data_IF_901035360031
#
_entry.id   IF_901035360031
#
_cell.length_a   1.000
_cell.length_b   1.000
_cell.length_c   1.000
_cell.angle_alpha   90.00
_cell.angle_beta   90.00
_cell.angle_gamma   90.00
#
_symmetry.space_group_name_H-M   'P 1'
#
loop_
_entity.id
_entity.type
_entity.pdbx_description
1 polymer ?
#
# COMPACT_ATOMS: atom_id res chain seq x y z
N UNK A 1 -2.46 14.89 -22.12
CA UNK A 1 -1.81 14.56 -20.84
C UNK A 1 -0.48 14.94 -21.14
N UNK A 2 0.50 13.91 -21.49
CA UNK A 2 1.76 14.00 -21.45
C UNK A 2 2.32 15.64 -22.19
N UNK A 3 1.25 15.56 -23.04
CA UNK A 3 1.59 17.17 -23.64
C UNK A 3 1.23 18.61 -23.37
N UNK A 4 0.24 17.79 -21.98
CA UNK A 4 -0.24 19.11 -21.58
C UNK A 4 0.45 19.54 -20.18
N UNK A 5 1.06 18.29 -19.81
CA UNK A 5 1.81 18.66 -18.57
C UNK A 5 3.53 18.27 -18.98
N UNK A 6 3.79 18.38 -20.45
CA UNK A 6 5.51 18.64 -21.15
C UNK A 6 6.25 17.55 -20.49
N UNK A 7 5.74 16.82 -19.67
CA UNK A 7 6.47 15.24 -19.01
C UNK A 7 5.74 14.14 -19.66
N UNK A 8 6.64 12.95 -19.42
CA UNK A 8 5.88 11.74 -19.81
C UNK A 8 5.34 11.22 -18.48
N UNK A 9 4.38 10.54 -18.25
CA UNK A 9 3.22 10.20 -16.92
C UNK A 9 3.34 9.05 -16.97
N UNK A 10 2.43 8.52 -15.93
CA UNK A 10 2.65 7.11 -15.56
C UNK A 10 1.47 6.74 -15.50
N UNK A 11 1.11 5.17 -15.62
CA UNK A 11 -0.04 4.63 -15.73
C UNK A 11 -0.78 4.99 -14.67
N UNK A 12 -0.44 4.95 -13.39
CA UNK A 12 -1.50 5.48 -12.18
C UNK A 12 -1.61 6.87 -12.39
N UNK A 13 -0.86 7.92 -12.63
CA UNK A 13 -1.22 8.89 -12.71
C UNK A 13 -2.09 9.39 -14.03
N UNK A 14 -2.63 8.88 -15.00
CA UNK A 14 -3.40 8.24 -16.39
C UNK A 14 -4.32 7.96 -15.72
N UNK A 15 -4.47 6.58 -15.06
CA UNK A 15 -5.64 6.13 -14.82
C UNK A 15 -6.33 6.94 -13.50
N UNK A 16 -6.01 7.44 -12.65
CA UNK A 16 -6.07 8.19 -11.34
C UNK A 16 -7.35 9.47 -12.38
N UNK A 17 -6.42 10.46 -13.24
CA UNK A 17 -7.45 11.20 -14.08
C UNK A 17 -8.45 11.22 -14.98
N UNK A 18 -8.68 9.76 -15.49
CA UNK A 18 -9.57 9.54 -17.09
C UNK A 18 -10.24 8.85 -15.61
N UNK A 19 -10.52 8.08 -14.41
CA UNK A 19 -11.34 7.47 -13.68
C UNK A 19 -11.96 8.54 -12.71
N UNK A 20 -11.61 10.05 -12.90
CA UNK A 20 -12.09 11.06 -11.71
C UNK A 20 -12.69 12.15 -12.70
N UNK A 21 -14.03 12.08 -11.73
CA UNK A 21 -14.75 13.56 -12.45
C UNK A 21 -14.21 14.61 -12.31
N UNK A 22 -15.01 15.76 -12.87
CA UNK A 22 -14.70 17.21 -12.88
C UNK A 22 -15.03 17.57 -11.51
N UNK A 23 -15.88 16.50 -10.80
CA UNK A 23 -16.36 17.40 -9.69
C UNK A 23 -15.02 16.57 -8.40
N UNK A 24 -14.37 15.61 -8.86
CA UNK A 24 -13.01 15.33 -7.97
C UNK A 24 -13.88 13.56 -7.81
N UNK A 25 -14.74 13.27 -7.55
CA UNK A 25 -15.19 11.81 -7.55
C UNK A 25 -15.01 10.77 -8.44
N UNK A 26 -14.90 9.83 -7.56
CA UNK A 26 -14.13 8.81 -9.08
C UNK A 26 -15.56 8.10 -9.65
N UNK A 27 -15.43 7.76 -10.85
CA UNK A 27 -16.77 7.28 -11.82
C UNK A 27 -17.38 5.93 -11.29
N UNK A 28 -16.13 5.20 -10.71
CA UNK A 28 -17.18 3.95 -9.54
C UNK A 28 -16.15 3.39 -8.51
N UNK A 29 -16.81 2.45 -7.58
CA UNK A 29 -16.14 1.98 -6.16
C UNK A 29 -14.38 1.64 -6.39
N UNK A 30 -14.49 0.81 -7.76
CA UNK A 30 -13.66 -0.04 -7.54
C UNK A 30 -12.34 0.74 -8.33
N UNK A 31 -12.41 1.65 -9.15
CA UNK A 31 -11.68 2.50 -9.55
C UNK A 31 -10.88 3.62 -8.33
N UNK A 32 -12.14 3.87 -7.35
CA UNK A 32 -12.03 4.54 -6.04
C UNK A 32 -10.65 3.58 -5.42
N UNK A 33 -10.82 2.42 -5.38
CA UNK A 33 -9.83 1.21 -4.34
C UNK A 33 -8.59 1.45 -5.01
N UNK A 34 -8.43 1.49 -6.13
CA UNK A 34 -7.34 1.15 -7.37
C UNK A 34 -6.38 2.46 -6.66
N UNK A 35 -7.54 3.60 -7.56
CA UNK A 35 -6.39 5.03 -6.47
C UNK A 35 -6.46 5.15 -5.63
N UNK A 36 -7.03 4.82 -4.42
CA UNK A 36 -6.71 5.09 -2.64
C UNK A 36 -5.25 4.36 -2.36
N UNK A 37 -5.37 2.79 -2.95
CA UNK A 37 -3.66 1.61 -2.92
C UNK A 37 -2.53 2.14 -3.69
N UNK A 38 -3.11 2.90 -4.94
CA UNK A 38 -1.61 3.16 -5.26
C UNK A 38 -1.75 4.44 -4.80
N UNK A 39 -1.99 5.08 -4.34
CA UNK A 39 -1.19 6.54 -3.95
C UNK A 39 -1.27 6.33 -2.25
N UNK A 40 -1.20 5.62 -1.80
CA UNK A 40 -0.85 4.73 -0.35
C UNK A 40 0.41 4.07 -0.56
N UNK A 41 0.53 2.79 -1.35
CA UNK A 41 1.61 2.60 -1.88
C UNK A 41 2.45 3.85 -2.33
N UNK A 42 2.78 4.84 -3.19
CA UNK A 42 3.63 5.63 -3.55
C UNK A 42 3.92 6.25 -1.99
N UNK A 43 3.30 6.88 -1.33
CA UNK A 43 3.25 7.29 -0.28
C UNK A 43 4.04 6.84 0.92
N UNK A 44 3.80 5.60 0.96
CA UNK A 44 4.61 4.04 1.58
C UNK A 44 5.92 4.10 1.67
N UNK A 45 6.64 3.87 -0.17
CA UNK A 45 7.50 3.70 -0.70
C UNK A 45 8.12 4.72 -0.67
N UNK A 46 8.11 6.17 -0.40
CA UNK A 46 8.62 7.27 -0.07
C UNK A 46 8.92 7.57 1.24
N UNK A 47 7.94 7.48 2.18
CA UNK A 47 8.54 7.04 3.67
C UNK A 47 9.45 6.27 3.90
N UNK A 48 9.51 4.97 3.31
CA UNK A 48 10.01 3.49 3.34
C UNK A 48 11.64 4.41 3.41
N UNK A 49 11.85 4.92 1.99
CA UNK A 49 13.22 5.87 1.35
C UNK A 49 13.39 6.84 2.56
N UNK A 50 12.68 7.40 3.21
CA UNK A 50 12.90 8.80 4.08
C UNK A 50 13.65 8.16 5.14
N UNK A 51 12.99 7.04 5.72
CA UNK A 51 12.77 6.37 7.04
C UNK A 51 14.62 4.86 7.32
N UNK A 52 15.10 4.95 5.82
CA UNK A 52 16.39 3.62 5.98
C UNK A 52 17.82 4.90 6.02
N UNK A 53 17.75 6.06 6.91
CA UNK A 53 18.62 6.42 7.50
C UNK A 53 19.72 6.14 8.53
N UNK A 54 19.43 4.73 8.90
CA UNK A 54 19.95 4.07 10.60
C UNK A 54 20.45 2.39 10.02
N UNK A 55 21.23 2.24 9.80
CA UNK A 55 22.12 0.77 9.80
C UNK A 55 20.88 -0.14 8.07
N UNK A 56 22.27 -0.01 7.26
CA UNK A 56 22.87 -1.60 6.75
C UNK A 56 24.09 -0.91 5.65
N UNK A 57 25.10 -1.65 6.60
CA UNK A 57 26.52 -1.79 5.83
C UNK A 57 26.76 -1.26 4.01
N UNK A 58 27.29 -0.45 3.63
CA UNK A 58 28.55 -0.52 2.44
C UNK A 58 28.19 -0.69 1.31
N UNK A 59 27.10 -0.60 0.88
CA UNK A 59 27.03 -0.44 -0.85
C UNK A 59 26.28 0.92 -1.47
N UNK A 60 27.05 1.35 -2.12
CA UNK A 60 26.59 2.33 -2.93
C UNK A 60 26.22 3.79 -2.93
N UNK A 61 26.74 4.83 -2.48
CA UNK A 61 26.77 6.16 -2.58
C UNK A 61 25.50 6.71 -3.42
N UNK A 62 25.03 7.59 -3.20
CA UNK A 62 24.03 8.09 -3.99
C UNK A 62 22.71 7.73 -4.13
N UNK A 63 21.64 7.88 -2.42
CA UNK A 63 20.81 7.82 -2.76
C UNK A 63 19.94 9.06 -1.28
N UNK A 64 20.71 10.06 -0.80
CA UNK A 64 20.40 10.70 0.59
C UNK A 64 19.85 12.17 -0.40
N UNK A 65 19.10 11.84 -1.37
CA UNK A 65 18.49 13.48 -1.78
C UNK A 65 17.40 13.03 -2.75
N UNK A 66 16.40 13.04 -2.00
CA UNK A 66 15.03 13.44 -2.34
C UNK A 66 15.05 13.22 -4.19
N UNK A 67 14.68 11.38 -3.68
CA UNK A 67 14.13 10.92 -5.06
C UNK A 67 13.17 10.61 -5.26
N UNK A 68 12.64 10.99 -6.38
CA UNK A 68 11.33 11.37 -6.77
C UNK A 68 11.32 9.82 -7.49
N UNK A 69 10.18 8.96 -7.20
CA UNK A 69 10.01 7.43 -7.91
C UNK A 69 10.00 7.76 -9.31
N UNK A 70 10.40 7.02 -9.62
CA UNK A 70 10.67 7.19 -11.46
C UNK A 70 9.07 6.62 -12.09
N UNK A 71 8.81 6.98 -13.16
CA UNK A 71 8.37 6.67 -13.88
C UNK A 71 7.60 4.82 -13.74
N UNK A 72 8.28 4.41 -13.98
CA UNK A 72 8.30 2.81 -13.93
C UNK A 72 8.36 2.27 -12.40
N UNK A 73 8.57 3.10 -11.55
CA UNK A 73 8.55 2.71 -10.42
C UNK A 73 6.92 2.70 -9.89
N UNK A 74 6.56 3.49 -10.37
CA UNK A 74 5.22 4.38 -10.08
C UNK A 74 3.84 3.53 -10.92
N UNK A 75 4.79 3.06 -12.35
CA UNK A 75 4.06 2.30 -13.34
C UNK A 75 3.64 0.41 -12.35
N UNK A 76 4.97 0.09 -11.80
CA UNK A 76 5.30 -1.13 -11.29
C UNK A 76 4.16 -0.96 -9.30
N UNK A 77 4.38 0.05 -9.01
CA UNK A 77 3.24 0.35 -7.91
C UNK A 77 1.64 -0.10 -8.48
N UNK A 78 1.57 0.69 -9.42
CA UNK A 78 -0.11 1.14 -10.50
C UNK A 78 -0.30 -0.50 -10.33
N UNK A 79 0.71 -1.06 -11.28
CA UNK A 79 0.21 -2.79 -11.12
C UNK A 79 0.00 -3.77 -10.21
N UNK A 80 0.50 -3.79 -9.41
CA UNK A 80 0.50 -4.16 -7.98
C UNK A 80 -0.74 -3.76 -7.19
N UNK A 81 -1.41 -2.52 -7.74
CA UNK A 81 -2.89 -1.94 -7.15
C UNK A 81 -3.97 -2.79 -7.72
N UNK A 82 -3.82 -3.28 -9.15
CA UNK A 82 -4.69 -3.18 -9.75
C UNK A 82 -4.85 -5.34 -9.83
N UNK A 83 -6.20 -5.14 -9.84
CA UNK A 83 -6.53 -6.33 -10.21
C UNK A 83 -6.73 -6.93 -11.75
N UNK A 84 -6.07 -8.00 -11.99
CA UNK A 84 -5.63 -8.91 -13.40
C UNK A 84 -7.12 -9.53 -13.47
N UNK A 85 -7.59 -9.75 -14.52
CA UNK A 85 -8.45 -10.41 -15.16
C UNK A 85 -8.27 -11.92 -15.50
N UNK A 86 -9.06 -12.72 -15.68
CA UNK A 86 -8.55 -14.27 -16.19
C UNK A 86 -7.99 -14.48 -17.52
N UNK A 87 -7.20 -13.61 -17.91
CA UNK A 87 -6.86 -13.56 -19.24
C UNK A 87 -5.03 -12.26 -19.13
N UNK A 88 -5.39 -12.03 -17.49
CA UNK A 88 -4.17 -10.82 -17.51
C UNK A 88 -3.99 -9.80 -17.40
N UNK A 89 -5.27 -9.59 -17.88
CA UNK A 89 -5.34 -7.59 -18.23
C UNK A 89 -5.64 -7.25 -16.81
N UNK A 90 -4.78 -5.92 -16.50
CA UNK A 90 -5.24 -5.04 -15.70
C UNK A 90 -6.21 -4.35 -15.68
N UNK A 91 -7.06 -3.89 -14.39
CA UNK A 91 -7.97 -3.08 -15.14
C UNK A 91 -8.03 -1.82 -14.74
N UNK A 92 -8.74 -0.72 -15.81
CA UNK A 92 -8.38 0.55 -16.13
C UNK A 92 -7.21 0.78 -17.04
N UNK A 93 -6.63 -0.09 -17.69
CA UNK A 93 -5.79 0.21 -18.69
C UNK A 93 -6.19 0.21 -20.07
N UNK A 94 -7.35 -0.35 -20.43
CA UNK A 94 -7.78 -0.58 -21.59
C UNK A 94 -6.76 -1.02 -23.07
N UNK A 95 -6.81 -0.26 -24.41
CA UNK A 95 -5.50 0.47 -25.09
C UNK A 95 -3.95 0.23 -24.30
N UNK A 96 -3.77 0.98 -23.48
CA UNK A 96 -2.63 1.64 -22.64
C UNK A 96 -1.80 -0.11 -22.48
N UNK A 97 -2.47 -0.96 -22.60
CA UNK A 97 -1.80 -2.35 -22.22
C UNK A 97 -0.57 -2.65 -23.27
N UNK A 98 -0.63 -2.30 -24.12
CA UNK A 98 -0.02 -2.49 -25.57
C UNK A 98 1.26 -2.18 -25.08
N UNK A 99 1.34 -0.71 -24.59
CA UNK A 99 2.76 -0.04 -24.22
C UNK A 99 3.38 -1.14 -23.44
N UNK A 100 2.73 -1.69 -22.30
CA UNK A 100 3.38 -2.43 -21.36
C UNK A 100 4.47 -3.64 -21.72
N UNK A 101 4.13 -4.24 -23.09
CA UNK A 101 4.60 -5.10 -23.50
C UNK A 101 5.68 -4.73 -24.50
N UNK A 102 5.70 -3.52 -25.39
CA UNK A 102 6.47 -3.13 -26.05
C UNK A 102 7.94 -2.60 -25.57
N UNK A 103 8.09 -2.73 -24.21
CA UNK A 103 9.64 -2.36 -23.57
C UNK A 103 9.92 -3.87 -23.59
N UNK A 104 9.74 -4.88 -23.60
CA UNK A 104 10.35 -6.29 -23.18
C UNK A 104 10.90 -6.38 -24.61
N UNK A 105 10.79 -5.56 -25.68
CA UNK A 105 11.85 -6.01 -26.80
C UNK A 105 13.60 -5.75 -26.75
N UNK A 106 13.39 -4.68 -25.72
CA UNK A 106 15.15 -3.64 -25.46
C UNK A 106 15.47 -4.19 -23.98
N UNK A 107 16.33 -5.42 -24.47
CA UNK A 107 17.66 -5.44 -22.94
C UNK A 107 16.91 -6.39 -22.43
N UNK A 108 16.90 -8.28 -22.66
CA UNK A 108 17.36 -9.05 -21.79
C UNK A 108 17.97 -8.34 -20.35
N UNK A 109 17.49 -8.18 -19.18
CA UNK A 109 18.59 -8.45 -18.09
C UNK A 109 17.36 -8.52 -17.06
N UNK A 110 16.52 -9.81 -17.15
CA UNK A 110 15.20 -10.43 -16.53
C UNK A 110 16.18 -11.08 -15.25
N UNK A 111 16.69 -10.41 -14.22
CA UNK A 111 16.78 -11.03 -12.93
C UNK A 111 15.24 -11.78 -13.11
N UNK A 112 15.24 -12.92 -12.76
CA UNK A 112 13.82 -13.69 -12.94
C UNK A 112 13.28 -13.52 -11.56
N UNK A 113 11.93 -12.13 -11.76
CA UNK A 113 11.22 -11.92 -10.69
C UNK A 113 10.20 -13.23 -10.74
N UNK A 114 10.39 -14.56 -9.90
CA UNK A 114 9.55 -15.37 -9.90
C UNK A 114 8.11 -15.07 -9.88
N UNK A 115 7.27 -15.38 -11.13
CA UNK A 115 5.86 -15.46 -10.69
C UNK A 115 5.23 -16.00 -9.38
N UNK A 116 5.89 -16.80 -8.79
CA UNK A 116 5.70 -17.31 -8.00
C UNK A 116 5.17 -15.73 -6.75
N UNK A 117 6.54 -14.88 -6.26
CA UNK A 117 6.14 -13.75 -5.16
C UNK A 117 5.52 -13.00 -5.85
N UNK A 118 4.89 -12.74 -6.57
CA UNK A 118 3.59 -12.33 -7.27
C UNK A 118 2.30 -12.53 -6.63
N UNK A 119 1.77 -14.21 -6.68
CA UNK A 119 0.78 -14.60 -6.35
C UNK A 119 1.13 -14.73 -4.66
N UNK A 120 2.27 -15.03 -3.94
CA UNK A 120 2.75 -15.20 -2.46
C UNK A 120 2.06 -14.01 -2.07
N UNK A 121 2.56 -12.61 -2.53
CA UNK A 121 1.97 -11.47 -2.12
C UNK A 121 0.50 -10.96 -2.18
N UNK A 122 0.21 -11.49 -3.02
CA UNK A 122 -1.60 -11.78 -3.44
C UNK A 122 -2.25 -12.27 -2.24
N UNK A 123 -1.44 -13.64 -2.29
CA UNK A 123 -2.12 -14.19 -0.94
C UNK A 123 -2.15 -13.78 0.31
N UNK A 124 -0.59 -13.09 1.02
CA UNK A 124 -0.65 -12.58 1.90
C UNK A 124 -1.84 -11.41 2.35
N UNK A 125 -1.78 -10.47 1.29
CA UNK A 125 -2.90 -9.70 1.42
C UNK A 125 -4.47 -10.56 1.47
N UNK A 126 -4.65 -11.36 0.93
CA UNK A 126 -6.24 -11.95 1.39
C UNK A 126 -6.10 -12.77 2.65
N UNK A 127 -4.93 -13.21 3.00
CA UNK A 127 -5.27 -13.94 4.82
C UNK A 127 -5.04 -12.22 5.42
N UNK A 128 -4.26 -11.38 5.20
CA UNK A 128 -4.44 -10.17 6.01
C UNK A 128 -5.81 -9.61 6.12
N UNK A 129 -6.75 -9.77 5.30
CA UNK A 129 -8.28 -9.18 4.89
C UNK A 129 -9.04 -10.24 5.64
N UNK A 130 -8.53 -11.35 5.48
CA UNK A 130 -9.28 -12.85 6.23
C UNK A 130 -8.98 -12.10 7.81
N UNK A 131 -7.76 -11.98 8.48
CA UNK A 131 -7.45 -12.05 9.52
C UNK A 131 -8.16 -10.83 10.23
N UNK A 132 -7.79 -9.88 9.44
CA UNK A 132 -8.88 -8.36 9.75
C UNK A 132 -10.31 -8.48 10.15
N UNK A 133 -11.44 -9.48 9.21
CA UNK A 133 -12.52 -9.82 9.26
C UNK A 133 -12.72 -10.34 11.03
N UNK A 134 -11.91 -11.77 11.27
CA UNK A 134 -11.57 -12.40 11.66
C UNK A 134 -11.52 -11.62 13.07
N UNK A 135 -10.45 -10.81 13.53
CA UNK A 135 -10.14 -10.03 14.40
C UNK A 135 -11.64 -9.12 14.91
N UNK A 136 -12.04 -8.49 14.11
CA UNK A 136 -13.15 -7.57 14.14
C UNK A 136 -14.61 -8.74 14.52
N UNK A 137 -14.89 -9.53 14.14
CA UNK A 137 -15.38 -10.65 14.96
C UNK A 137 -15.33 -11.18 15.60
N UNK A 138 -14.26 -11.09 16.24
CA UNK A 138 -13.80 -11.63 17.60
C UNK A 138 -13.61 -10.55 18.95
N UNK A 139 -13.76 -9.04 18.24
CA UNK A 139 -13.69 -8.01 18.99
C UNK A 139 -15.13 -7.67 19.47
N UNK A 140 -16.34 -7.81 18.58
CA UNK A 140 -17.23 -7.99 18.72
C UNK A 140 -17.90 -8.92 19.48
N UNK A 141 -17.94 -10.24 20.14
CA UNK A 141 -17.66 -11.49 20.57
C UNK A 141 -17.56 -10.88 21.95
N UNK A 142 -16.21 -10.53 21.97
CA UNK A 142 -15.36 -9.58 23.46
C UNK A 142 -16.30 -8.80 23.49
N UNK A 143 -17.07 -7.61 23.36
CA UNK A 143 -17.68 -6.66 23.91
C UNK A 143 -19.20 -7.21 23.83
N UNK A 144 -20.17 -7.89 23.35
CA UNK A 144 -21.02 -8.94 24.08
C UNK A 144 -20.65 -9.45 25.19
N UNK A 145 -19.86 -10.35 25.64
CA UNK A 145 -19.54 -11.14 26.94
C UNK A 145 -19.14 -10.29 27.76
N UNK A 146 -17.84 -9.27 27.71
CA UNK A 146 -18.20 -8.17 28.49
C UNK A 146 -19.02 -7.49 29.11
N UNK A 147 -20.07 -6.99 28.64
CA UNK A 147 -21.48 -6.07 28.74
C UNK A 147 -22.12 -6.95 29.49
N UNK A 148 -22.04 -8.55 29.28
CA UNK A 148 -23.32 -9.60 29.59
C UNK A 148 -22.64 -9.80 31.11
N UNK A 149 -21.22 -10.21 30.81
CA UNK A 149 -21.02 -10.27 32.06
C UNK A 149 -19.40 -9.67 32.69
N UNK A 150 -20.10 -9.03 33.99
CA UNK A 150 -18.84 -8.45 34.63
C UNK A 150 -17.59 -9.02 34.94
N UNK A 151 -17.51 -10.07 35.50
CA UNK A 151 -16.64 -11.01 35.88
C UNK A 151 -15.28 -11.03 34.84
N UNK A 152 -15.68 -11.22 33.53
CA UNK A 152 -15.27 -11.05 32.57
C UNK A 152 -14.42 -9.84 32.34
N UNK A 153 -15.09 -8.79 32.53
CA UNK A 153 -14.89 -7.07 32.10
C UNK A 153 -13.67 -7.20 32.85
N UNK A 154 -13.55 -7.16 34.49
CA UNK A 154 -12.31 -7.26 35.21
C UNK A 154 -11.60 -8.35 35.21
N UNK A 155 -11.36 -9.19 34.60
CA UNK A 155 -10.27 -10.53 34.18
C UNK A 155 -9.20 -9.40 33.18
N UNK A 156 -10.28 -9.14 32.17
CA UNK A 156 -9.23 -8.19 30.83
C UNK A 156 -8.72 -7.31 30.90
N UNK A 157 -9.63 -6.33 31.60
CA UNK A 157 -8.77 -5.04 32.54
C UNK A 157 -7.61 -5.29 33.20
N UNK A 158 -7.05 -6.32 33.89
CA UNK A 158 -6.22 -6.80 34.60
C UNK A 158 -5.08 -7.54 33.76
N UNK A 159 -5.28 -7.50 32.21
CA UNK A 159 -4.54 -8.44 31.51
C UNK A 159 -4.02 -7.35 30.79
N UNK A 160 -4.04 -5.71 30.85
CA UNK A 160 -3.38 -4.92 29.78
C UNK A 160 -2.19 -4.37 30.78
N UNK A 161 -1.20 -4.55 29.71
CA UNK A 161 0.06 -4.04 29.86
C UNK A 161 0.49 -2.59 30.77
N UNK A 162 1.36 -2.74 31.60
CA UNK A 162 1.44 -1.64 32.64
C UNK A 162 1.59 -0.52 32.08
N UNK A 163 0.53 0.73 31.30
CA UNK A 163 0.98 1.73 31.17
C UNK A 163 1.96 2.69 32.15
N UNK A 164 3.38 2.81 30.68
CA UNK A 164 3.95 3.56 31.62
C UNK A 164 3.25 5.16 32.30
N UNK A 165 2.92 4.99 33.43
CA UNK A 165 2.71 6.01 34.14
C UNK A 165 4.05 7.23 34.26
N UNK A 166 3.43 8.16 33.80
CA UNK A 166 4.27 9.57 33.05
C UNK A 166 4.88 9.77 34.45
N UNK A 167 6.07 10.24 34.56
CA UNK A 167 6.90 10.41 35.92
C UNK A 167 7.27 12.43 35.93
N UNK A 168 6.73 13.27 35.59
CA UNK A 168 7.06 14.44 36.43
C UNK A 168 6.14 14.94 37.29
N UNK A 169 7.01 15.79 37.92
CA UNK A 169 8.48 16.27 38.78
C UNK A 169 8.23 16.34 40.16
N UNK A 170 9.16 15.49 40.86
CA UNK A 170 9.65 16.23 42.19
C UNK A 170 10.16 16.77 42.84
N UNK A 171 10.05 17.89 42.61
CA UNK A 171 10.25 19.23 43.47
C UNK A 171 10.86 18.93 44.57
N UNK A 172 12.30 19.22 45.18
CA UNK A 172 12.82 18.90 46.40
C UNK A 172 13.45 19.99 46.84
N UNK A 173 13.04 20.99 47.46
CA UNK A 173 14.18 22.27 48.30
C UNK A 173 15.47 21.89 48.68
#
# INVERSE_FOLDING_TARGET
MEEELGRPVSLGEVFVKTHTRADGTFVDQKAKQVAEAYEKNIEEVMAEMDSDGLETSDHSSQQSTHRTLSIQEKDDIFLKCTETDDKGNHFGLGRLRDTINKGKKRKQCSESFSSASVLEIQQLREEARNNESRIKNLEMLVSYLSTSNPGLAEFIANQAPPTAAASEPSSST
#
